data_IF_492222502711
#
_entry.id   IF_492222502711
#
_cell.length_a   1.000
_cell.length_b   1.000
_cell.length_c   1.000
_cell.angle_alpha   90.00
_cell.angle_beta   90.00
_cell.angle_gamma   90.00
#
_symmetry.space_group_name_H-M   'P 1'
#
loop_
_entity.id
_entity.type
_entity.pdbx_description
1 polymer ?
#
# COMPACT_ATOMS: atom_id res chain seq x y z
N UNK A 1 2.34 -12.72 -19.31
CA UNK A 1 2.57 -11.09 -18.85
C UNK A 1 2.30 -11.29 -17.60
N UNK A 2 3.25 -10.43 -16.53
CA UNK A 2 3.15 -9.69 -15.15
C UNK A 2 2.57 -8.60 -14.93
N UNK A 3 1.35 -8.74 -13.72
CA UNK A 3 0.34 -8.57 -13.59
C UNK A 3 0.23 -8.76 -11.74
N UNK A 4 -0.47 -7.27 -10.73
CA UNK A 4 -0.47 -7.24 -9.68
C UNK A 4 -1.77 -7.83 -10.08
N UNK A 5 -2.29 -9.04 -9.28
CA UNK A 5 -3.90 -9.13 -8.70
C UNK A 5 -3.63 -9.06 -7.30
N UNK A 6 -4.61 -7.67 -6.81
CA UNK A 6 -4.63 -7.27 -5.12
C UNK A 6 -6.06 -7.17 -4.93
N UNK A 7 -6.24 -7.28 -3.89
CA UNK A 7 -7.76 -7.26 -3.11
C UNK A 7 -7.63 -6.27 -1.85
N UNK A 8 -8.46 -5.24 -1.99
CA UNK A 8 -8.56 -4.74 -0.73
C UNK A 8 -8.65 -4.91 0.45
N UNK A 9 -7.93 -4.99 1.57
CA UNK A 9 -7.80 -5.87 3.03
C UNK A 9 -9.11 -5.64 3.66
N UNK A 10 -9.85 -6.26 4.58
CA UNK A 10 -11.16 -6.34 5.07
C UNK A 10 -10.82 -6.01 6.89
N UNK A 11 -9.89 -6.74 7.43
CA UNK A 11 -9.63 -6.26 8.43
C UNK A 11 -8.19 -5.55 8.78
N UNK A 12 -8.62 -4.05 8.48
CA UNK A 12 -7.24 -2.94 8.38
C UNK A 12 -8.20 -2.51 10.04
N UNK A 13 -6.60 -2.36 11.02
CA UNK A 13 -6.72 -1.23 12.17
C UNK A 13 -5.55 -0.63 11.91
N UNK A 14 -6.46 0.62 11.71
CA UNK A 14 -5.60 1.99 11.19
C UNK A 14 -4.78 2.77 12.34
N UNK A 15 -3.60 1.94 12.80
CA UNK A 15 -2.28 2.39 13.43
C UNK A 15 -1.33 2.42 12.37
N UNK A 16 0.03 3.19 12.94
CA UNK A 16 0.69 2.51 12.18
C UNK A 16 1.45 1.01 12.34
N UNK A 17 1.00 0.73 12.97
CA UNK A 17 1.51 -1.04 12.66
C UNK A 17 0.46 -1.74 12.19
N UNK A 18 -0.79 -1.88 12.39
CA UNK A 18 -2.09 -2.19 11.16
C UNK A 18 -1.56 -1.64 9.66
N UNK A 19 -1.09 -0.42 9.49
CA UNK A 19 -0.85 0.32 7.89
C UNK A 19 0.69 -0.38 7.57
N UNK A 20 1.34 -0.47 7.85
CA UNK A 20 2.57 -0.89 8.23
C UNK A 20 2.77 -2.64 7.57
N UNK A 21 1.77 -3.57 8.73
CA UNK A 21 1.27 -5.19 8.32
C UNK A 21 0.79 -5.01 6.90
N UNK A 22 -0.49 -4.15 6.86
CA UNK A 22 -0.52 -4.49 5.41
C UNK A 22 0.10 -3.94 3.99
N UNK A 23 1.21 -2.83 4.01
CA UNK A 23 2.09 -2.40 3.36
C UNK A 23 2.82 -3.27 3.08
N UNK A 24 3.20 -4.76 3.82
CA UNK A 24 4.14 -5.37 3.67
C UNK A 24 3.72 -6.74 2.67
N UNK A 25 2.35 -6.74 2.03
CA UNK A 25 1.54 -7.85 1.66
C UNK A 25 1.63 -6.95 0.14
N UNK A 26 2.38 -6.03 0.29
CA UNK A 26 2.66 -5.01 -1.46
C UNK A 26 4.10 -5.10 -1.29
N UNK A 27 4.60 -5.64 -0.94
CA UNK A 27 6.59 -5.91 -0.82
C UNK A 27 6.54 -6.75 -2.00
N UNK A 28 7.15 -5.62 -3.26
CA UNK A 28 7.45 -6.29 -4.28
C UNK A 28 8.76 -6.02 -4.84
N UNK A 29 9.82 -6.94 -4.98
CA UNK A 29 11.20 -6.93 -4.66
C UNK A 29 11.92 -6.07 -5.77
N UNK A 30 11.24 -5.90 -7.00
CA UNK A 30 11.62 -5.12 -8.18
C UNK A 30 11.03 -3.77 -7.74
N UNK A 31 10.58 -3.50 -6.82
CA UNK A 31 9.50 -2.05 -6.76
C UNK A 31 8.65 -1.53 -8.16
N UNK A 32 8.38 -2.40 -8.88
CA UNK A 32 7.67 -1.93 -10.08
C UNK A 32 6.00 -1.28 -9.71
N UNK A 33 5.66 -1.67 -8.44
CA UNK A 33 4.59 -0.76 -7.79
C UNK A 33 5.18 0.26 -6.91
N UNK A 34 5.91 0.81 -7.00
CA UNK A 34 6.70 1.80 -6.39
C UNK A 34 5.62 3.15 -6.23
N UNK A 35 5.38 3.55 -7.35
CA UNK A 35 4.26 4.62 -7.31
C UNK A 35 3.32 5.04 -6.46
N UNK A 36 2.68 3.63 -6.85
CA UNK A 36 1.44 3.62 -5.94
C UNK A 36 1.42 2.80 -4.57
N UNK A 37 2.68 2.37 -3.72
CA UNK A 37 3.04 2.17 -2.31
C UNK A 37 3.86 3.68 -1.95
N UNK A 38 4.58 4.14 -2.90
CA UNK A 38 4.79 6.15 -2.10
C UNK A 38 3.14 6.37 -1.28
N UNK A 39 2.44 6.36 -1.61
CA UNK A 39 1.64 7.54 -0.92
C UNK A 39 1.41 6.71 0.34
N UNK A 40 1.19 5.32 0.64
CA UNK A 40 0.89 4.76 1.96
C UNK A 40 2.32 5.24 3.08
N UNK A 41 3.59 5.53 2.34
CA UNK A 41 4.71 5.65 2.50
C UNK A 41 4.76 7.01 2.96
N UNK A 42 4.18 7.83 2.33
CA UNK A 42 4.29 9.63 2.82
C UNK A 42 2.81 9.64 4.35
N UNK A 43 2.19 8.39 4.21
CA UNK A 43 1.09 8.97 4.96
C UNK A 43 2.06 8.14 6.42
N UNK A 44 2.83 7.06 6.51
CA UNK A 44 3.75 6.66 7.59
C UNK A 44 4.63 7.65 7.96
N UNK A 45 5.26 8.53 7.42
CA UNK A 45 5.90 9.53 7.58
C UNK A 45 5.07 10.92 8.19
N UNK A 46 3.81 11.06 8.25
CA UNK A 46 3.45 11.82 8.21
C UNK A 46 3.04 11.79 9.76
N UNK A 47 2.69 10.11 10.45
CA UNK A 47 2.03 9.79 11.32
C UNK A 47 3.39 9.77 12.16
N UNK A 48 4.73 9.87 11.22
CA UNK A 48 6.02 10.04 12.30
C UNK A 48 6.17 11.82 12.69
N UNK A 49 5.95 12.57 11.91
CA UNK A 49 5.87 14.21 12.15
C UNK A 49 4.66 14.19 13.01
N UNK A 50 3.81 13.99 13.78
CA UNK A 50 2.91 14.01 14.16
C UNK A 50 3.06 13.33 15.69
N UNK A 51 4.00 12.52 15.47
CA UNK A 51 4.49 12.12 16.99
C UNK A 51 3.71 10.67 17.41
N UNK A 52 2.59 10.23 16.57
CA UNK A 52 1.56 9.00 17.08
C UNK A 52 2.69 7.86 17.49
N UNK A 53 1.68 6.90 18.12
CA UNK A 53 2.16 5.72 18.91
C UNK A 53 2.10 4.77 17.47
N UNK A 54 3.00 3.86 18.27
CA UNK A 54 2.57 2.75 16.87
C UNK A 54 1.01 2.35 17.06
N UNK A 55 0.68 1.86 18.51
CA UNK A 55 -1.05 1.56 18.18
C UNK A 55 -1.62 2.18 18.70
N UNK A 56 -1.18 3.45 18.62
CA UNK A 56 -2.35 4.72 18.18
C UNK A 56 -3.51 5.29 17.15
N UNK A 57 -4.47 5.00 17.22
CA UNK A 57 -5.49 4.94 16.45
C UNK A 57 -5.51 6.33 15.41
N UNK A 58 -5.87 6.22 14.44
CA UNK A 58 -5.77 7.33 13.36
C UNK A 58 -7.02 8.03 13.00
N UNK A 59 -6.47 10.02 13.21
CA UNK A 59 -7.83 10.79 13.10
C UNK A 59 -8.88 9.86 11.71
N UNK A 60 -9.99 9.88 11.93
CA UNK A 60 -10.91 10.13 10.85
C UNK A 60 -10.53 10.15 9.45
N UNK A 61 -9.88 11.70 9.46
CA UNK A 61 -9.14 11.72 7.82
C UNK A 61 -8.24 11.08 7.23
N UNK A 62 -7.04 10.78 8.12
CA UNK A 62 -5.97 9.82 8.18
C UNK A 62 -6.61 8.37 7.21
N UNK A 63 -7.45 7.56 8.41
CA UNK A 63 -8.13 6.60 8.21
C UNK A 63 -8.80 6.44 7.07
N UNK A 64 -9.68 7.89 6.60
CA UNK A 64 -10.56 8.14 5.11
C UNK A 64 -9.20 7.90 4.10
N UNK A 65 -8.31 8.83 4.04
CA UNK A 65 -6.97 8.81 3.31
C UNK A 65 -6.70 6.86 2.76
N UNK A 66 -6.24 6.33 3.76
CA UNK A 66 -5.76 5.15 3.87
C UNK A 66 -7.19 4.13 3.21
N UNK A 67 -8.58 4.62 3.13
CA UNK A 67 -9.45 3.75 2.74
C UNK A 67 -9.47 3.90 1.70
N UNK A 68 -9.58 5.00 0.74
CA UNK A 68 -9.14 5.44 -0.18
C UNK A 68 -8.13 4.93 -1.08
N UNK A 69 -7.25 4.40 -0.24
CA UNK A 69 -5.68 4.49 -0.96
C UNK A 69 -6.21 2.80 -1.19
N UNK A 70 -6.15 2.16 -0.64
CA UNK A 70 -6.54 0.90 -0.18
C UNK A 70 -7.68 0.48 -0.97
N UNK A 71 -8.49 1.07 -1.32
CA UNK A 71 -9.65 0.66 -2.81
C UNK A 71 -9.63 1.01 -3.93
N UNK A 72 -8.25 1.67 -3.84
CA UNK A 72 -7.19 1.41 -5.76
C UNK A 72 -6.87 0.27 -6.07
N UNK A 73 -6.52 -0.76 -4.78
CA UNK A 73 -5.62 -2.03 -5.42
C UNK A 73 -5.98 -3.03 -6.24
N UNK A 74 -7.21 -2.97 -6.45
CA UNK A 74 -8.05 -3.73 -7.83
C UNK A 74 -7.35 -2.72 -9.29
N UNK A 75 -7.24 -1.67 -9.12
CA UNK A 75 -6.53 -0.66 -10.56
C UNK A 75 -5.39 -1.69 -10.72
N UNK A 76 -4.63 -2.05 -9.78
CA UNK A 76 -3.00 -2.61 -9.82
C UNK A 76 -3.38 -3.74 -10.95
N UNK A 77 -4.18 -4.39 -11.41
CA UNK A 77 -4.34 -5.32 -12.31
C UNK A 77 -4.29 -4.81 -13.26
N UNK A 78 -4.76 -3.07 -13.73
CA UNK A 78 -4.19 -2.87 -15.09
C UNK A 78 -2.80 -2.56 -15.85
N UNK A 79 -2.12 -2.78 -14.38
CA UNK A 79 -0.58 -2.70 -14.58
C UNK A 79 -0.33 -3.99 -15.28
N UNK A 80 0.79 -3.55 -16.37
CA UNK A 80 1.08 -4.57 -17.20
C UNK A 80 2.52 -4.65 -17.46
N UNK A 81 3.32 -5.29 -16.67
CA UNK A 81 4.77 -5.30 -17.34
C UNK A 81 5.10 -6.76 -18.20
N UNK A 82 5.63 -6.21 -18.95
CA UNK A 82 6.31 -7.12 -20.11
C UNK A 82 7.46 -7.93 -19.79
N UNK A 83 7.55 -9.18 -19.41
CA UNK A 83 8.13 -10.19 -18.98
C UNK A 83 9.29 -10.35 -19.98
N UNK A 84 10.61 -10.16 -19.83
CA UNK A 84 12.09 -9.78 -20.49
C UNK A 84 12.48 -11.51 -20.98
N UNK A 85 11.84 -12.48 -20.74
CA UNK A 85 12.47 -14.09 -21.71
C UNK A 85 12.44 -13.82 -22.66
N UNK A 86 13.74 -14.35 -23.39
CA UNK A 86 14.12 -14.33 -24.70
C UNK A 86 13.18 -15.82 -24.92
N UNK A 87 12.58 -15.34 -26.48
CA UNK A 87 11.73 -16.77 -26.68
C UNK A 87 13.19 -17.38 -27.41
N UNK A 88 12.90 -18.83 -26.81
CA UNK A 88 14.04 -19.66 -27.53
C UNK A 88 13.44 -19.93 -28.67
#
# INVERSE_FOLDING_TARGET
MFTFKLNPPQDVVYTKRGLLKKLAILFDQLQMIAPFTIKARVVMQETWLLGFGWDYEFPSDLEKTCQEWFSQLPELSGVRVPRCYRAA
#
